data_IF_070766656703
#
_entry.id   IF_070766656703
#
_cell.length_a   1.000
_cell.length_b   1.000
_cell.length_c   1.000
_cell.angle_alpha   90.00
_cell.angle_beta   90.00
_cell.angle_gamma   90.00
#
_symmetry.space_group_name_H-M   'P 1'
#
loop_
_entity.id
_entity.type
_entity.pdbx_description
1 polymer ?
#
# COMPACT_ATOMS: atom_id res chain seq x y z
N UNK A 1 -39.38 -3.40 39.57
CA UNK A 1 -39.00 -2.75 38.39
C UNK A 1 -38.12 -3.83 37.61
N UNK A 2 -37.94 -4.82 36.76
CA UNK A 2 -37.30 -5.47 35.78
C UNK A 2 -36.35 -4.75 35.07
N UNK A 3 -35.08 -4.22 34.89
CA UNK A 3 -34.20 -4.32 34.68
C UNK A 3 -33.80 -5.04 33.29
N UNK A 4 -34.59 -4.75 32.07
CA UNK A 4 -34.19 -5.22 30.71
C UNK A 4 -32.97 -4.89 30.32
N UNK A 5 -31.94 -5.87 30.66
CA UNK A 5 -30.20 -6.31 29.84
C UNK A 5 -30.72 -5.82 28.36
N UNK A 6 -30.59 -5.01 27.78
CA UNK A 6 -30.54 -5.46 26.17
C UNK A 6 -29.12 -6.10 25.84
N UNK A 7 -29.52 -7.53 25.81
CA UNK A 7 -28.39 -8.47 24.78
C UNK A 7 -27.54 -7.09 23.86
N UNK A 8 -26.27 -6.68 23.70
CA UNK A 8 -25.63 -6.24 22.68
C UNK A 8 -25.31 -7.30 21.96
N UNK A 9 -25.96 -7.55 20.92
CA UNK A 9 -25.28 -8.52 19.93
C UNK A 9 -23.80 -8.27 19.51
N UNK A 10 -23.01 -9.18 19.53
CA UNK A 10 -21.81 -8.75 19.56
C UNK A 10 -21.78 -8.66 18.14
N UNK A 11 -21.12 -7.22 17.42
CA UNK A 11 -21.45 -7.10 16.09
C UNK A 11 -20.57 -7.68 15.51
N UNK A 12 -20.58 -8.79 14.38
CA UNK A 12 -19.59 -9.38 14.01
C UNK A 12 -18.61 -8.32 12.99
N UNK A 13 -17.24 -8.56 13.66
CA UNK A 13 -16.63 -7.87 13.10
C UNK A 13 -15.82 -7.93 11.89
N UNK A 14 -15.41 -7.28 10.90
CA UNK A 14 -14.76 -7.79 9.63
C UNK A 14 -13.43 -7.89 9.36
N UNK A 15 -12.92 -8.91 8.39
CA UNK A 15 -11.64 -9.08 7.50
C UNK A 15 -11.59 -7.75 6.39
N UNK A 16 -10.92 -6.83 6.66
CA UNK A 16 -10.41 -5.78 5.68
C UNK A 16 -9.60 -5.76 4.28
N UNK A 17 -9.35 -6.43 3.32
CA UNK A 17 -8.99 -6.82 2.20
C UNK A 17 -8.27 -5.48 1.46
N UNK A 18 -7.30 -5.02 1.77
CA UNK A 18 -7.32 -3.34 1.48
C UNK A 18 -5.62 -3.63 0.14
N UNK A 19 -6.53 -3.03 -0.92
CA UNK A 19 -5.28 -2.83 -2.02
C UNK A 19 -5.23 -1.29 -2.30
N UNK A 20 -4.22 -1.33 -2.73
CA UNK A 20 -3.63 -0.08 -3.17
C UNK A 20 -2.76 -0.49 -4.28
N UNK A 21 -3.36 0.94 -5.52
CA UNK A 21 -2.14 1.20 -6.44
C UNK A 21 -1.61 2.63 -6.99
N UNK A 22 -0.44 2.96 -7.22
CA UNK A 22 0.06 4.54 -7.04
C UNK A 22 0.01 4.08 -9.15
N UNK A 23 -0.23 5.43 -9.43
CA UNK A 23 0.02 5.86 -11.44
C UNK A 23 1.37 5.21 -11.35
N UNK A 24 2.74 5.46 -10.44
CA UNK A 24 3.67 4.59 -11.16
C UNK A 24 4.06 3.44 -11.18
N UNK A 25 2.77 2.81 -10.18
CA UNK A 25 3.10 0.73 -10.00
C UNK A 25 2.35 0.97 -11.31
N UNK A 26 1.21 0.84 -12.07
CA UNK A 26 0.57 0.63 -13.30
C UNK A 26 1.71 0.19 -14.39
N UNK A 27 2.76 1.10 -14.29
CA UNK A 27 3.86 0.80 -15.23
C UNK A 27 4.89 -0.72 -15.14
N UNK A 28 4.15 -1.23 -14.44
CA UNK A 28 5.33 -2.57 -13.65
C UNK A 28 4.78 -3.64 -14.17
N UNK A 29 3.77 -3.77 -15.00
CA UNK A 29 2.75 -4.63 -15.62
C UNK A 29 1.47 -5.56 -14.32
N UNK A 30 1.14 -6.61 -15.00
CA UNK A 30 -0.12 -6.92 -14.70
C UNK A 30 -0.06 -7.72 -13.32
N UNK A 31 1.25 -8.43 -12.91
CA UNK A 31 1.01 -8.58 -11.12
C UNK A 31 0.70 -7.57 -10.24
N UNK A 32 0.83 -6.54 -10.33
CA UNK A 32 0.32 -5.33 -9.47
C UNK A 32 -0.57 -4.80 -9.56
N UNK A 33 -2.08 -4.86 -10.25
CA UNK A 33 -3.44 -4.23 -10.46
C UNK A 33 -3.90 -4.68 -9.74
N UNK A 34 -4.82 -3.68 -9.28
CA UNK A 34 -6.17 -4.13 -7.88
C UNK A 34 -6.61 -5.15 -8.10
N UNK A 35 -7.02 -5.74 -9.50
CA UNK A 35 -7.72 -7.38 -9.72
C UNK A 35 -6.91 -8.26 -9.44
N UNK A 36 -5.74 -8.08 -9.22
CA UNK A 36 -4.56 -9.24 -9.07
C UNK A 36 -4.51 -9.10 -7.68
N UNK A 37 -4.02 -8.14 -6.73
CA UNK A 37 -4.22 -7.92 -5.23
C UNK A 37 -5.85 -8.45 -4.80
N UNK A 38 -6.66 -8.25 -5.41
CA UNK A 38 -7.95 -8.72 -4.69
C UNK A 38 -8.17 -9.78 -4.51
N UNK A 39 -7.27 -11.20 -6.10
CA UNK A 39 -7.38 -12.46 -5.74
C UNK A 39 -6.69 -13.15 -5.08
N UNK A 40 -5.20 -12.60 -5.01
CA UNK A 40 -4.17 -12.89 -3.73
C UNK A 40 -4.96 -12.94 -2.37
N UNK A 41 -5.29 -11.78 -1.90
CA UNK A 41 -5.76 -11.58 -0.73
C UNK A 41 -7.14 -12.26 -0.30
N UNK A 42 -8.19 -12.59 -1.32
CA UNK A 42 -9.54 -13.86 -1.70
C UNK A 42 -8.82 -14.86 -1.11
N UNK A 43 -8.11 -15.24 -1.89
CA UNK A 43 -7.41 -16.77 -1.67
C UNK A 43 -6.71 -17.33 -0.24
N UNK A 44 -5.98 -15.88 -0.07
CA UNK A 44 -5.19 -16.33 1.25
C UNK A 44 -6.81 -16.17 2.46
N UNK A 45 -7.00 -15.26 2.70
CA UNK A 45 -8.57 -15.56 3.17
C UNK A 45 -9.61 -16.72 3.32
N UNK A 46 -9.62 -16.95 2.24
CA UNK A 46 -10.29 -18.43 1.90
C UNK A 46 -9.31 -19.14 2.43
N UNK A 47 -8.33 -19.64 2.20
CA UNK A 47 -7.62 -20.55 2.94
C UNK A 47 -6.93 -20.72 4.78
N UNK A 48 -7.33 -19.47 5.00
CA UNK A 48 -6.96 -18.98 6.66
C UNK A 48 -8.37 -19.13 7.11
N UNK A 49 -9.71 -19.24 6.32
CA UNK A 49 -11.06 -19.39 7.03
C UNK A 49 -11.32 -17.74 7.32
N UNK A 50 -10.79 -16.42 7.01
CA UNK A 50 -11.05 -15.54 7.46
C UNK A 50 -12.55 -15.11 6.91
N UNK A 51 -13.21 -15.02 7.77
CA UNK A 51 -15.03 -14.72 7.45
C UNK A 51 -14.93 -13.04 7.41
N UNK A 52 -16.54 -12.68 7.00
CA UNK A 52 -16.75 -11.31 6.75
C UNK A 52 -16.29 -10.78 6.15
N UNK A 53 -15.75 -10.66 4.89
CA UNK A 53 -14.33 -9.61 3.82
C UNK A 53 -15.28 -8.80 3.34
N UNK A 54 -14.35 -7.51 3.36
CA UNK A 54 -14.94 -6.63 3.12
C UNK A 54 -13.89 -5.60 2.29
N UNK A 55 -13.95 -5.50 1.11
CA UNK A 55 -12.33 -4.90 0.69
C UNK A 55 -12.37 -3.20 0.31
N UNK A 56 -11.42 -2.27 0.65
CA UNK A 56 -10.72 -1.20 0.80
C UNK A 56 -10.05 -0.98 -0.30
N UNK A 57 -10.09 -0.14 -1.56
CA UNK A 57 -9.31 -0.04 -2.75
C UNK A 57 -9.20 1.26 -2.85
N UNK A 58 -7.48 1.92 -2.79
CA UNK A 58 -7.13 2.88 -3.43
C UNK A 58 -6.55 2.99 -4.56
N UNK A 59 -7.07 3.30 -5.75
CA UNK A 59 -6.49 3.01 -7.19
C UNK A 59 -6.43 4.73 -7.38
N UNK A 60 -5.15 4.45 -7.88
CA UNK A 60 -4.68 5.60 -8.37
C UNK A 60 -3.87 6.75 -6.94
N UNK A 61 -3.52 5.77 -5.68
CA UNK A 61 -3.20 6.98 -4.72
C UNK A 61 -1.42 6.24 -4.47
N UNK A 62 -0.92 7.34 -4.26
CA UNK A 62 0.54 7.29 -3.59
C UNK A 62 0.94 6.07 -2.40
N UNK A 63 1.81 5.74 -2.07
CA UNK A 63 1.82 4.81 -1.05
C UNK A 63 2.58 5.73 0.06
N UNK A 64 3.14 7.02 -0.26
CA UNK A 64 3.54 8.48 1.00
C UNK A 64 3.00 9.16 1.50
N UNK A 65 1.64 8.80 1.59
CA UNK A 65 0.57 9.63 1.86
C UNK A 65 -0.79 8.76 2.57
N UNK A 66 -1.40 9.14 3.41
CA UNK A 66 -2.70 8.22 4.13
C UNK A 66 -3.55 9.01 4.16
N UNK A 67 -3.80 9.89 3.31
CA UNK A 67 -5.10 10.93 2.75
C UNK A 67 -5.29 10.09 1.52
N UNK A 68 -5.79 8.75 1.91
CA UNK A 68 -6.96 7.80 0.96
C UNK A 68 -8.03 7.92 1.57
N UNK A 69 -8.95 7.54 0.67
CA UNK A 69 -10.38 7.76 0.83
C UNK A 69 -11.13 6.18 1.52
N UNK A 70 -10.20 5.34 0.94
CA UNK A 70 -10.73 4.14 1.45
C UNK A 70 -9.72 3.47 2.73
N UNK A 71 -8.81 3.83 2.52
CA UNK A 71 -7.82 4.08 4.21
C UNK A 71 -8.36 4.53 5.16
N UNK A 72 -8.96 6.07 5.00
CA UNK A 72 -10.00 6.66 5.84
C UNK A 72 -10.85 5.86 6.43
N UNK A 73 -11.73 5.50 5.18
CA UNK A 73 -12.82 4.65 5.68
C UNK A 73 -12.35 3.54 6.65
N UNK A 74 -11.51 2.80 6.33
CA UNK A 74 -11.28 1.93 7.12
C UNK A 74 -10.77 2.23 8.70
N UNK A 75 -10.00 3.28 8.72
CA UNK A 75 -9.18 3.31 9.80
C UNK A 75 -10.46 4.24 11.04
N UNK A 76 -11.77 4.70 10.34
CA UNK A 76 -12.96 5.02 10.87
C UNK A 76 -13.66 3.71 11.42
N UNK A 77 -13.59 2.33 10.19
CA UNK A 77 -14.25 1.25 11.41
C UNK A 77 -13.45 0.63 12.16
N UNK A 78 -11.84 0.86 12.26
CA UNK A 78 -11.04 0.14 13.42
C UNK A 78 -11.21 0.85 14.62
N UNK A 79 -11.41 2.52 14.42
CA UNK A 79 -11.79 3.20 15.41
C UNK A 79 -13.21 2.74 16.55
N UNK A 80 -13.98 1.83 15.67
CA UNK A 80 -15.36 1.55 16.09
C UNK A 80 -15.11 0.39 16.33
N UNK A 81 -13.94 -0.23 16.32
CA UNK A 81 -14.12 -1.76 16.90
C UNK A 81 -14.77 -2.73 15.84
N UNK A 82 -14.98 -2.25 14.73
CA UNK A 82 -15.96 -3.02 13.65
C UNK A 82 -14.80 -3.87 12.61
N UNK A 83 -13.31 -3.92 12.80
CA UNK A 83 -12.75 -4.68 12.51
C UNK A 83 -11.84 -5.79 13.05
N UNK A 84 -11.65 -7.00 12.57
CA UNK A 84 -11.06 -7.97 13.24
C UNK A 84 -9.89 -8.27 13.02
N UNK A 85 -9.15 -8.39 11.51
CA UNK A 85 -8.23 -8.56 10.63
C UNK A 85 -8.43 -7.52 9.66
N UNK A 86 -6.86 -6.90 9.28
CA UNK A 86 -6.43 -6.52 8.22
C UNK A 86 -5.28 -7.45 6.86
N UNK A 87 -5.74 -7.43 5.99
CA UNK A 87 -4.82 -7.99 5.03
C UNK A 87 -4.51 -7.23 4.09
N UNK A 88 -3.36 -7.43 3.78
CA UNK A 88 -2.47 -6.92 2.35
C UNK A 88 -1.27 -7.69 1.81
N UNK A 89 -1.55 -7.13 0.86
CA UNK A 89 -0.66 -8.01 -0.59
C UNK A 89 0.94 -8.41 0.37
N UNK A 90 1.44 -6.47 0.48
CA UNK A 90 2.75 -6.11 1.13
C UNK A 90 2.63 -5.15 2.08
N UNK A 91 3.63 -4.73 2.41
CA UNK A 91 3.65 -3.40 3.56
C UNK A 91 3.73 -2.52 2.74
N UNK A 92 4.44 -2.29 1.75
CA UNK A 92 4.26 -0.85 0.59
C UNK A 92 2.85 -0.75 0.08
N UNK A 93 2.13 -1.69 -0.15
CA UNK A 93 0.29 -1.36 0.06
C UNK A 93 -0.10 -0.64 1.19
N UNK A 94 0.20 -1.00 2.24
CA UNK A 94 -0.60 -0.11 3.40
C UNK A 94 0.64 1.11 3.35
N UNK A 95 2.09 1.40 2.91
CA UNK A 95 2.62 2.51 3.18
C UNK A 95 3.85 2.52 2.85
N UNK A 96 4.28 3.70 2.33
CA UNK A 96 6.30 3.87 1.60
C UNK A 96 6.81 4.53 2.99
N UNK A 97 5.82 5.37 3.75
CA UNK A 97 6.18 6.00 5.33
C UNK A 97 6.19 5.14 6.58
N UNK A 98 7.42 4.80 6.73
CA UNK A 98 7.89 3.73 7.83
C UNK A 98 7.82 4.03 9.34
N UNK A 99 7.78 5.49 9.42
CA UNK A 99 6.95 5.85 10.54
C UNK A 99 5.60 5.69 10.89
N UNK A 100 4.70 6.27 10.01
CA UNK A 100 3.22 5.97 9.64
C UNK A 100 2.90 4.56 9.76
N UNK A 101 3.37 3.85 9.23
CA UNK A 101 3.62 2.17 9.16
C UNK A 101 3.67 1.79 10.11
N UNK A 102 4.50 1.86 11.08
CA UNK A 102 5.11 1.70 12.42
C UNK A 102 4.06 1.95 13.78
N UNK A 103 3.88 3.03 13.39
CA UNK A 103 2.83 4.08 14.07
C UNK A 103 1.25 3.40 13.79
N UNK A 104 0.95 2.65 12.66
CA UNK A 104 -0.73 1.56 12.67
C UNK A 104 -0.21 0.59 13.25
N UNK A 105 1.01 -0.59 12.80
CA UNK A 105 1.33 -2.21 13.04
C UNK A 105 1.68 -1.95 14.23
N UNK A 106 2.01 -0.96 15.45
CA UNK A 106 2.87 -1.26 16.40
C UNK A 106 1.97 -0.28 17.61
N UNK A 107 1.31 0.75 16.69
CA UNK A 107 0.23 1.08 18.35
C UNK A 107 -1.41 1.07 17.95
N UNK A 108 -1.44 1.54 16.94
CA UNK A 108 -2.83 1.56 16.43
C UNK A 108 -3.96 0.46 16.46
N UNK A 109 -2.95 -0.57 15.17
CA UNK A 109 -3.92 -2.00 15.76
C UNK A 109 -3.64 -2.75 16.79
N UNK A 110 -2.60 -3.11 17.28
CA UNK A 110 -2.45 -3.27 18.80
C UNK A 110 -4.00 -2.85 19.78
N UNK A 111 -3.77 -1.72 19.76
CA UNK A 111 -4.38 -0.79 20.41
C UNK A 111 -5.96 -1.07 20.66
N UNK A 112 -6.24 -1.60 19.24
CA UNK A 112 -7.35 -1.86 18.69
C UNK A 112 -8.22 -2.96 18.56
N UNK A 113 -6.81 -4.01 18.50
CA UNK A 113 -7.26 -5.66 18.69
C UNK A 113 -7.40 -5.59 17.56
N UNK A 114 -6.72 -5.30 16.29
CA UNK A 114 -6.53 -5.79 14.98
C UNK A 114 -5.62 -6.21 14.54
N UNK A 115 -5.52 -7.69 14.39
CA UNK A 115 -4.69 -8.49 13.55
C UNK A 115 -4.37 -7.97 11.93
N UNK A 116 -3.10 -7.76 11.81
CA UNK A 116 -2.68 -7.63 10.69
C UNK A 116 -1.76 -8.74 10.02
N UNK A 117 -2.14 -8.48 9.01
CA UNK A 117 -1.52 -9.68 8.16
C UNK A 117 -0.70 -9.23 6.64
N UNK A 118 0.81 -8.86 6.22
CA UNK A 118 1.13 -8.87 4.87
C UNK A 118 1.91 -10.04 4.28
N UNK A 119 0.96 -10.61 3.79
CA UNK A 119 1.43 -12.25 2.66
C UNK A 119 2.79 -11.86 2.44
N UNK A 120 3.04 -11.30 1.10
CA UNK A 120 4.65 -11.25 0.54
C UNK A 120 5.60 -11.11 1.74
N UNK A 121 5.71 -10.47 2.79
CA UNK A 121 6.51 -10.20 3.66
C UNK A 121 6.62 -11.04 4.88
N UNK A 122 5.17 -12.31 5.02
CA UNK A 122 5.23 -13.27 5.75
C UNK A 122 5.15 -12.68 7.39
N UNK A 123 4.30 -11.46 7.36
CA UNK A 123 3.91 -10.68 8.53
C UNK A 123 2.77 -10.91 9.29
N UNK A 124 2.55 -11.47 10.52
CA UNK A 124 1.04 -12.03 10.68
C UNK A 124 1.51 -11.46 12.63
N UNK A 125 0.53 -10.38 12.81
CA UNK A 125 0.63 -10.27 14.03
C UNK A 125 0.12 -11.03 14.92
N UNK A 126 -0.78 -11.92 15.05
CA UNK A 126 -1.32 -13.08 15.60
C UNK A 126 0.13 -14.02 16.36
N UNK A 127 0.82 -13.92 15.91
CA UNK A 127 2.43 -14.48 15.83
C UNK A 127 3.47 -13.90 16.51
N UNK A 128 3.72 -13.81 17.59
CA UNK A 128 4.69 -12.91 18.38
C UNK A 128 6.17 -12.91 17.36
N UNK A 129 6.58 -13.98 16.98
CA UNK A 129 8.17 -13.74 16.44
C UNK A 129 7.93 -13.14 15.37
N UNK A 130 6.99 -12.86 14.71
CA UNK A 130 7.24 -12.04 13.19
C UNK A 130 6.76 -10.60 13.39
N UNK A 131 6.80 -10.33 14.29
CA UNK A 131 6.87 -8.89 15.39
C UNK A 131 8.13 -7.99 15.17
N UNK A 132 9.18 -8.92 15.66
CA UNK A 132 10.32 -8.24 16.00
C UNK A 132 11.22 -8.06 14.56
N UNK A 133 10.96 -8.21 13.31
CA UNK A 133 11.56 -7.99 12.22
C UNK A 133 10.74 -6.68 11.54
N UNK A 134 9.24 -6.61 11.58
CA UNK A 134 8.59 -5.50 11.04
C UNK A 134 8.99 -3.79 11.10
N UNK A 135 9.88 -3.84 12.12
CA UNK A 135 10.59 -2.92 12.34
C UNK A 135 11.81 -2.09 11.05
N UNK A 136 12.21 -3.45 10.93
CA UNK A 136 13.60 -3.67 9.98
C UNK A 136 13.11 -3.09 8.53
N UNK A 137 11.99 -4.56 8.01
CA UNK A 137 11.37 -4.43 6.97
C UNK A 137 10.97 -3.20 6.63
N UNK A 138 10.33 -2.33 7.80
CA UNK A 138 9.80 -1.07 7.15
C UNK A 138 10.89 0.21 6.93
N UNK A 139 12.21 -0.11 7.78
CA UNK A 139 13.02 0.97 7.12
C UNK A 139 13.74 0.27 6.01
N UNK A 140 14.35 -0.57 5.53
CA UNK A 140 14.23 -1.53 4.18
C UNK A 140 13.59 -1.06 3.11
N UNK A 141 12.21 -0.92 3.20
CA UNK A 141 11.35 -0.24 2.38
C UNK A 141 11.55 0.96 2.25
N UNK A 142 11.73 1.88 2.94
CA UNK A 142 11.81 3.23 3.37
C UNK A 142 13.28 3.31 2.44
N UNK A 143 14.38 2.65 3.09
CA UNK A 143 15.80 3.13 2.30
C UNK A 143 15.30 2.60 0.78
N UNK A 144 15.16 1.70 0.55
CA UNK A 144 14.79 1.55 -1.20
C UNK A 144 14.23 2.61 -1.80
N UNK A 145 13.30 2.76 -1.29
CA UNK A 145 12.31 4.28 -2.26
C UNK A 145 13.28 5.34 -2.17
N UNK A 146 13.71 5.77 -0.96
CA UNK A 146 15.04 6.82 -0.95
C UNK A 146 16.25 6.46 -2.02
N UNK A 147 17.01 5.43 -1.42
CA UNK A 147 17.82 5.18 -3.02
C UNK A 147 17.26 5.03 -4.59
N UNK A 148 16.03 4.68 -4.91
CA UNK A 148 15.66 4.40 -6.07
C UNK A 148 15.45 6.07 -6.66
N UNK A 149 14.84 6.88 -5.70
CA UNK A 149 14.58 8.43 -6.10
C UNK A 149 15.74 8.90 -6.20
N UNK A 150 16.79 8.46 -6.02
CA UNK A 150 18.63 9.37 -5.73
C UNK A 150 18.88 9.00 -7.31
N UNK A 151 18.93 7.68 -7.59
CA UNK A 151 19.07 7.30 -8.75
C UNK A 151 18.08 7.39 -9.50
N UNK A 152 17.24 7.72 -9.61
CA UNK A 152 16.47 8.27 -10.91
C UNK A 152 17.05 9.65 -11.04
N UNK A 153 17.35 10.80 -10.15
CA UNK A 153 17.71 11.83 -9.85
C UNK A 153 19.35 11.78 -10.69
N UNK A 154 19.63 11.23 -10.32
CA UNK A 154 21.36 11.35 -10.42
C UNK A 154 20.99 11.00 -12.56
N UNK A 155 20.33 9.85 -12.95
CA UNK A 155 20.46 9.71 -14.31
C UNK A 155 19.39 11.03 -15.13
N UNK A 156 18.72 11.55 -14.10
CA UNK A 156 18.13 12.31 -15.00
C UNK A 156 18.84 13.75 -15.02
N UNK A 157 19.64 13.79 -13.89
CA UNK A 157 20.77 15.07 -14.70
C UNK A 157 21.45 14.88 -15.12
N UNK A 158 22.03 14.15 -15.40
CA UNK A 158 22.99 13.73 -16.25
C UNK A 158 22.78 13.37 -17.44
N UNK A 159 21.76 13.17 -18.21
CA UNK A 159 20.64 13.28 -19.29
C UNK A 159 20.38 14.85 -19.50
N UNK A 160 20.03 15.60 -18.32
CA UNK A 160 19.96 17.03 -18.85
C UNK A 160 21.51 17.80 -19.25
N UNK A 161 22.30 17.61 -18.44
CA UNK A 161 23.48 18.37 -18.84
C UNK A 161 23.74 17.74 -19.89
N UNK A 162 23.71 16.46 -20.66
CA UNK A 162 24.38 16.09 -21.97
C UNK A 162 23.17 16.89 -22.97
N UNK A 163 22.30 17.25 -22.57
CA UNK A 163 21.09 17.55 -23.33
C UNK A 163 19.77 16.95 -23.92
N UNK A 164 19.62 15.62 -23.42
CA UNK A 164 19.11 14.73 -24.08
C UNK A 164 17.71 15.17 -23.32
N UNK A 165 16.81 14.74 -24.04
CA UNK A 165 15.29 14.77 -23.85
C UNK A 165 15.02 14.07 -22.23
N UNK A 166 14.53 14.77 -21.37
CA UNK A 166 13.78 14.21 -20.00
C UNK A 166 12.75 13.21 -20.10
N UNK A 167 11.72 13.92 -20.66
CA UNK A 167 10.41 13.32 -21.22
C UNK A 167 10.56 12.54 -22.08
N UNK A 168 9.31 11.59 -22.34
CA UNK A 168 8.80 11.08 -23.21
C UNK A 168 7.97 11.87 -24.13
N UNK A 169 7.35 13.10 -23.94
CA UNK A 169 6.56 14.23 -24.09
C UNK A 169 7.22 15.39 -24.58
N UNK A 170 7.13 15.09 -25.99
CA UNK A 170 7.89 16.35 -26.79
C UNK A 170 7.30 17.83 -26.13
N UNK A 171 8.18 18.84 -25.65
CA UNK A 171 7.63 20.26 -25.72
C UNK A 171 6.53 20.28 -27.46
N UNK A 172 5.76 21.47 -26.89
CA UNK A 172 5.49 21.97 -28.26
C UNK A 172 6.34 22.59 -29.47
N UNK A 173 6.16 22.23 -30.37
CA UNK A 173 6.87 22.95 -31.78
C UNK A 173 8.02 21.73 -32.11
N UNK A 174 8.44 20.84 -31.18
CA UNK A 174 9.58 20.03 -31.29
C UNK A 174 9.30 18.74 -32.00
N UNK A 175 9.60 18.16 -32.71
CA UNK A 175 10.15 16.71 -32.93
C UNK A 175 10.85 15.96 -32.48
N UNK A 176 10.77 14.57 -32.66
CA UNK A 176 12.00 13.80 -32.35
C UNK A 176 12.55 13.73 -34.35
N UNK A 177 14.01 13.37 -34.07
CA UNK A 177 14.86 12.80 -35.27
C UNK A 177 14.04 11.47 -35.46
N UNK A 178 13.80 11.09 -36.85
CA UNK A 178 13.48 10.09 -37.11
C UNK A 178 14.71 9.08 -37.17
N UNK A 179 16.43 9.49 -37.06
CA UNK A 179 17.05 8.72 -37.46
C UNK A 179 17.77 8.57 -35.76
N UNK A 180 17.33 9.37 -34.99
CA UNK A 180 17.80 9.20 -33.83
C UNK A 180 17.21 9.82 -32.46
N UNK A 181 16.08 9.07 -32.21
CA UNK A 181 14.86 9.17 -31.31
C UNK A 181 15.38 9.91 -29.97
N UNK A 182 16.75 9.89 -29.39
CA UNK A 182 16.93 10.61 -28.57
C UNK A 182 17.17 12.15 -28.41
N UNK A 183 17.00 12.73 -30.21
CA UNK A 183 17.25 14.07 -30.32
C UNK A 183 16.19 14.60 -30.57
N UNK A 184 15.83 15.83 -30.44
CA UNK A 184 14.84 16.32 -30.87
C UNK A 184 15.13 17.76 -31.56
N UNK A 185 14.21 18.27 -32.47
CA UNK A 185 14.35 19.08 -32.97
C UNK A 185 13.10 20.47 -33.36
N UNK A 186 13.05 21.39 -33.78
CA UNK A 186 12.18 22.42 -34.04
C UNK A 186 11.48 22.00 -35.93
#
# INVERSE_FOLDING_TARGET
>A
MATKKIKQTAKIKITALYCRLSRDDELKGDSNSIINQKHILKSYADEHALGNIQYFVDDGYSGTTFERPAWKRLVRKIKRGEVATIVVKDLSRLGRDYIKVGMYTDIVFPEAEVRFIAINNAVDTAYEYDNDMLPFINIFNEFYAKDTSRKIRVVLRAKGMEGKPLSSHLPYGYVKDPEDLSLIHI
#
